data_IF_267844446802
#
_entry.id   IF_267844446802
#
_cell.length_a   1.000
_cell.length_b   1.000
_cell.length_c   1.000
_cell.angle_alpha   90.00
_cell.angle_beta   90.00
_cell.angle_gamma   90.00
#
_symmetry.space_group_name_H-M   'P 1'
#
loop_
_entity.id
_entity.type
_entity.pdbx_description
1 polymer ?
#
# COMPACT_ATOMS: atom_id res chain seq x y z
N UNK A 1 -52.95 42.49 -16.03
CA UNK A 1 -51.41 43.00 -15.83
C UNK A 1 -51.11 42.81 -14.19
N UNK A 2 -50.61 41.92 -13.43
CA UNK A 2 -49.69 40.63 -13.83
C UNK A 2 -49.39 40.12 -12.33
N UNK A 3 -49.31 38.70 -12.45
CA UNK A 3 -49.33 38.10 -11.78
C UNK A 3 -47.80 37.63 -11.00
N UNK A 4 -47.12 37.90 -10.06
CA UNK A 4 -45.48 37.81 -9.73
C UNK A 4 -45.15 36.30 -9.30
N UNK A 5 -44.52 35.99 -9.89
CA UNK A 5 -44.07 34.44 -9.62
C UNK A 5 -42.41 34.62 -8.87
N UNK A 6 -42.48 34.26 -7.58
CA UNK A 6 -41.05 34.63 -6.82
C UNK A 6 -40.58 32.57 -7.08
N UNK A 7 -39.49 32.84 -7.93
CA UNK A 7 -39.29 31.17 -7.53
C UNK A 7 -38.22 31.27 -6.75
N UNK A 8 -38.64 30.36 -6.12
CA UNK A 8 -37.65 29.63 -4.84
C UNK A 8 -36.41 29.09 -5.25
N UNK A 9 -35.33 29.47 -5.93
CA UNK A 9 -33.93 28.08 -6.00
C UNK A 9 -33.83 27.76 -4.69
N UNK A 10 -33.97 26.28 -4.59
CA UNK A 10 -33.45 25.60 -3.81
C UNK A 10 -31.89 24.86 -3.82
N UNK A 11 -31.00 25.03 -2.90
CA UNK A 11 -29.43 24.84 -2.99
C UNK A 11 -29.80 23.38 -2.13
N UNK A 12 -29.38 22.28 -3.41
CA UNK A 12 -28.86 20.96 -2.72
C UNK A 12 -27.79 20.78 -2.73
N UNK A 13 -26.96 20.96 -1.42
CA UNK A 13 -25.96 20.84 -0.89
C UNK A 13 -25.45 19.39 -0.96
N UNK A 14 -24.69 19.01 -2.49
CA UNK A 14 -24.56 17.72 -2.35
C UNK A 14 -23.39 17.22 -1.44
N UNK A 15 -23.66 16.48 -0.15
CA UNK A 15 -22.42 16.37 0.62
C UNK A 15 -21.63 15.11 -0.05
N UNK A 16 -20.65 15.60 -0.49
CA UNK A 16 -19.39 14.52 -1.16
C UNK A 16 -19.15 14.21 0.45
N UNK A 17 -19.07 12.31 0.61
CA UNK A 17 -18.41 12.26 1.87
C UNK A 17 -16.84 11.37 0.80
N UNK A 18 -15.44 11.72 1.44
CA UNK A 18 -14.86 10.95 0.62
C UNK A 18 -14.64 9.52 1.34
N UNK A 19 -14.57 8.82 0.23
CA UNK A 19 -14.50 7.48 1.05
C UNK A 19 -12.58 7.41 1.86
N UNK A 20 -12.79 7.31 3.08
CA UNK A 20 -11.42 7.16 3.62
C UNK A 20 -11.52 5.76 3.46
N UNK A 21 -9.91 5.19 2.44
CA UNK A 21 -10.02 3.76 1.94
C UNK A 21 -8.86 3.80 2.92
N UNK A 22 -9.51 2.83 4.16
CA UNK A 22 -8.63 2.42 5.20
C UNK A 22 -7.30 1.43 4.54
N UNK A 23 -6.34 1.37 4.57
CA UNK A 23 -4.94 0.84 4.38
C UNK A 23 -5.53 -1.09 4.67
N UNK A 24 -4.81 -2.04 4.18
CA UNK A 24 -5.07 -3.54 4.85
C UNK A 24 -3.73 -3.64 5.63
N UNK A 25 -3.78 -5.04 6.31
CA UNK A 25 -3.09 -5.64 6.85
C UNK A 25 -2.69 -7.31 5.70
N UNK A 26 -1.27 -6.95 5.31
CA UNK A 26 -1.59 -8.56 4.74
C UNK A 26 -0.12 -9.37 4.71
N UNK A 27 -0.24 -10.11 5.58
CA UNK A 27 0.42 -11.48 6.00
C UNK A 27 0.87 -12.45 5.07
N UNK A 28 1.91 -12.83 4.34
CA UNK A 28 2.75 -12.98 3.09
C UNK A 28 3.83 -13.83 2.97
N UNK A 29 3.95 -14.53 2.95
CA UNK A 29 5.47 -15.08 2.45
C UNK A 29 6.41 -14.30 1.30
N UNK A 30 7.57 -13.96 1.58
CA UNK A 30 8.70 -13.87 0.70
C UNK A 30 9.29 -14.32 0.06
N UNK A 31 9.10 -14.15 -1.20
CA UNK A 31 9.37 -15.03 -2.44
C UNK A 31 10.97 -14.52 -3.53
N UNK A 32 11.28 -13.21 -3.08
CA UNK A 32 12.48 -12.69 -3.77
C UNK A 32 12.40 -11.67 -2.82
N UNK A 33 14.19 -11.26 -2.07
CA UNK A 33 14.11 -9.77 -1.87
C UNK A 33 15.85 -9.56 -2.61
N UNK A 34 16.12 -8.26 -3.12
CA UNK A 34 16.97 -7.83 -3.64
C UNK A 34 17.62 -6.40 -3.30
N UNK A 35 18.62 -6.09 -3.36
CA UNK A 35 19.31 -4.60 -3.25
C UNK A 35 19.63 -4.68 -4.82
N UNK A 36 19.28 -3.32 -4.74
CA UNK A 36 19.32 -2.47 -6.47
C UNK A 36 20.49 -2.12 -6.60
N UNK A 37 20.90 -1.71 -7.94
CA UNK A 37 21.84 -0.38 -7.75
C UNK A 37 21.96 1.14 -7.58
N UNK A 38 20.09 1.02 -7.69
CA UNK A 38 19.56 2.53 -7.41
C UNK A 38 19.51 3.11 -5.72
N UNK A 39 20.09 1.72 -5.27
CA UNK A 39 20.08 1.85 -3.63
C UNK A 39 18.55 1.38 -3.00
N UNK A 40 17.66 1.09 -3.56
CA UNK A 40 16.46 0.63 -2.73
C UNK A 40 16.23 -0.61 -3.21
N UNK A 41 15.46 -1.17 -1.79
CA UNK A 41 14.85 -2.59 -2.01
C UNK A 41 13.97 -2.74 -2.46
N UNK A 42 13.88 -3.99 -3.29
CA UNK A 42 12.79 -4.62 -3.85
C UNK A 42 12.50 -5.73 -3.31
N UNK A 43 11.40 -6.33 -3.85
CA UNK A 43 11.14 -7.99 -3.15
C UNK A 43 9.42 -8.32 -3.96
N UNK A 44 9.36 -9.55 -3.68
CA UNK A 44 8.40 -9.87 -3.79
C UNK A 44 7.68 -10.70 -3.13
N UNK A 45 5.98 -10.91 -2.88
CA UNK A 45 5.54 -12.13 -1.90
C UNK A 45 4.52 -13.35 -3.01
N UNK A 46 4.10 -14.18 -1.99
CA UNK A 46 3.66 -15.27 -2.99
C UNK A 46 1.84 -14.44 -2.50
N UNK A 47 1.72 -13.03 -2.44
CA UNK A 47 0.31 -13.39 -2.44
C UNK A 47 0.47 -11.21 -3.08
N UNK A 48 0.63 -10.17 -2.64
CA UNK A 48 0.32 -8.75 -2.80
C UNK A 48 1.33 -8.13 -4.02
N UNK A 49 2.36 -9.18 -3.84
CA UNK A 49 3.73 -8.80 -4.92
C UNK A 49 4.01 -9.76 -5.48
N UNK A 50 2.74 -10.84 -5.77
CA UNK A 50 3.19 -11.74 -6.72
C UNK A 50 3.06 -11.75 -7.97
N UNK A 51 4.64 -12.10 -8.80
CA UNK A 51 4.96 -11.07 -10.11
C UNK A 51 5.04 -9.88 -10.49
N UNK A 52 5.24 -9.16 -9.30
CA UNK A 52 5.29 -7.76 -9.25
C UNK A 52 6.09 -7.03 -8.22
N UNK A 53 6.95 -6.70 -8.77
CA UNK A 53 8.01 -6.02 -7.46
C UNK A 53 7.27 -4.64 -7.06
N UNK A 54 7.55 -5.33 -5.56
CA UNK A 54 7.19 -4.12 -5.17
C UNK A 54 8.68 -3.62 -4.02
N UNK A 55 8.43 -2.28 -3.94
CA UNK A 55 9.99 -1.86 -2.95
C UNK A 55 9.62 -1.06 -1.63
N UNK A 56 11.09 -0.49 -1.22
CA UNK A 56 11.18 -0.16 0.33
C UNK A 56 11.81 1.19 0.34
N UNK A 57 10.71 2.27 -0.28
CA UNK A 57 10.77 3.44 -0.70
C UNK A 57 10.71 4.07 0.49
N UNK A 58 11.65 3.90 1.86
CA UNK A 58 11.41 4.49 2.81
C UNK A 58 13.03 5.36 2.92
N UNK A 59 13.04 6.87 3.36
CA UNK A 59 13.97 7.41 2.75
C UNK A 59 15.83 7.21 3.49
N UNK A 60 15.70 6.75 4.05
CA UNK A 60 17.38 6.71 4.74
C UNK A 60 17.36 5.20 4.24
N UNK A 61 18.50 5.01 4.01
CA UNK A 61 20.00 3.82 3.75
C UNK A 61 19.49 2.34 4.74
N UNK A 62 19.58 3.43 5.59
CA UNK A 62 19.74 2.72 7.19
C UNK A 62 18.07 1.63 7.09
N UNK A 63 17.48 2.92 7.16
CA UNK A 63 15.79 2.20 7.16
C UNK A 63 15.85 0.50 5.56
N UNK A 64 16.33 1.15 4.90
CA UNK A 64 16.29 -0.34 3.70
C UNK A 64 17.08 -1.59 3.74
N UNK A 65 18.63 -0.42 4.55
CA UNK A 65 19.07 -2.06 5.21
C UNK A 65 18.47 -3.11 6.04
N UNK A 66 17.52 -2.13 6.77
CA UNK A 66 16.84 -2.95 7.98
C UNK A 66 16.13 -3.61 7.55
N UNK A 67 15.02 -3.13 6.29
CA UNK A 67 14.22 -3.79 5.84
C UNK A 67 14.80 -4.89 4.90
N UNK A 68 15.80 -4.70 4.20
CA UNK A 68 16.60 -6.08 3.31
C UNK A 68 16.56 -7.05 4.52
N UNK A 69 17.49 -6.51 5.04
CA UNK A 69 17.81 -7.78 6.51
C UNK A 69 16.59 -8.52 6.97
N UNK A 70 15.29 -7.53 7.54
CA UNK A 70 14.33 -8.67 7.50
C UNK A 70 13.60 -9.49 6.72
N UNK A 71 13.66 -8.93 5.52
CA UNK A 71 12.54 -9.70 4.52
C UNK A 71 13.95 -10.78 3.82
N UNK A 72 15.28 -10.70 4.18
CA UNK A 72 16.30 -11.70 3.85
C UNK A 72 15.79 -12.86 5.60
N UNK A 73 16.01 -12.50 6.48
CA UNK A 73 16.00 -13.35 7.51
C UNK A 73 14.34 -13.88 7.27
N UNK A 74 13.01 -13.44 7.29
CA UNK A 74 11.82 -13.84 6.95
C UNK A 74 11.62 -14.83 5.96
N UNK A 75 12.15 -14.34 4.43
CA UNK A 75 12.43 -15.63 3.37
C UNK A 75 13.34 -17.10 4.13
N UNK A 76 14.45 -16.82 4.84
CA UNK A 76 15.14 -17.81 5.19
C UNK A 76 14.64 -18.49 5.72
N UNK A 77 13.70 -18.11 7.38
CA UNK A 77 13.07 -18.66 8.08
C UNK A 77 11.83 -19.08 7.82
N UNK A 78 11.63 -19.00 6.40
CA UNK A 78 10.25 -19.69 5.77
C UNK A 78 9.14 -18.60 6.28
N UNK A 79 8.98 -17.39 7.52
CA UNK A 79 8.14 -17.06 8.60
C UNK A 79 7.99 -15.85 7.22
N UNK A 80 6.02 -15.55 7.29
CA UNK A 80 5.18 -14.68 6.99
C UNK A 80 5.67 -13.30 7.51
N UNK A 81 5.84 -12.15 6.56
CA UNK A 81 5.62 -11.20 7.28
C UNK A 81 4.60 -9.95 7.00
N UNK A 82 3.94 -9.64 7.69
CA UNK A 82 3.09 -8.35 7.46
C UNK A 82 3.59 -7.25 6.59
N UNK A 83 2.54 -7.11 5.78
CA UNK A 83 2.43 -5.49 5.06
C UNK A 83 1.29 -4.61 5.58
N UNK A 84 1.86 -3.52 5.72
CA UNK A 84 0.39 -2.41 5.78
C UNK A 84 0.66 -2.00 4.15
N UNK A 85 -0.46 -1.85 3.79
CA UNK A 85 -0.85 -1.34 2.43
C UNK A 85 -2.10 -0.25 2.18
N UNK A 86 -1.42 0.95 2.22
CA UNK A 86 -2.47 2.34 2.43
C UNK A 86 -3.63 2.26 1.05
N UNK A 87 -2.93 1.55 -0.36
CA UNK A 87 -3.46 2.22 -1.33
C UNK A 87 -4.14 0.94 -1.87
N UNK A 88 -4.21 -0.48 -0.83
CA UNK A 88 -5.14 -1.64 -1.25
C UNK A 88 -6.09 -1.41 -0.52
N UNK A 89 -7.04 -2.36 -1.19
CA UNK A 89 -8.63 -2.26 0.04
C UNK A 89 -8.74 -3.99 0.36
N UNK A 90 -8.18 -5.05 -0.05
CA UNK A 90 -7.86 -6.06 -0.14
C UNK A 90 -6.48 -6.95 -0.18
N UNK A 91 -6.59 -7.86 0.66
CA UNK A 91 -5.12 -8.73 0.41
C UNK A 91 -5.36 -9.61 -0.96
N UNK A 92 -6.13 -9.52 -1.19
CA UNK A 92 -6.79 -10.22 -2.88
C UNK A 92 -6.36 -9.79 -3.76
N UNK A 93 -6.31 -8.22 -3.72
CA UNK A 93 -5.26 -7.74 -4.73
C UNK A 93 -4.11 -7.96 -5.06
N UNK A 94 -3.75 -7.44 -6.26
CA UNK A 94 -2.27 -7.17 -6.83
C UNK A 94 -1.95 -5.70 -6.60
N UNK A 95 -0.31 -5.52 -5.40
CA UNK A 95 0.11 -4.17 -5.98
C UNK A 95 0.20 -3.75 -7.33
N UNK A 96 0.47 -2.99 -7.89
CA UNK A 96 1.30 -1.95 -8.97
C UNK A 96 2.70 -2.14 -8.35
N UNK A 97 3.32 -2.50 -9.64
CA UNK A 97 5.01 -2.61 -9.48
C UNK A 97 5.32 -1.29 -9.16
N UNK A 98 6.18 -0.88 -8.32
CA UNK A 98 6.65 -0.66 -7.11
C UNK A 98 6.28 0.19 -5.99
N UNK A 99 4.79 -0.84 -5.80
CA UNK A 99 4.25 -0.04 -4.53
C UNK A 99 4.94 -0.14 -3.20
N UNK A 100 5.38 0.79 -2.27
CA UNK A 100 5.98 0.57 -0.63
C UNK A 100 4.64 0.18 -0.07
N UNK A 101 5.17 -0.48 1.10
CA UNK A 101 4.00 -0.52 1.97
C UNK A 101 4.66 0.76 3.51
N UNK A 102 3.44 1.15 3.87
CA UNK A 102 3.65 1.91 4.99
C UNK A 102 4.60 1.46 5.67
N UNK A 103 4.77 0.09 6.23
CA UNK A 103 5.52 -0.40 7.33
C UNK A 103 5.63 -2.09 7.44
N UNK A 104 5.99 -2.46 7.85
CA UNK A 104 6.11 -3.97 7.88
C UNK A 104 7.00 -4.87 9.53
N UNK A 105 5.67 -5.58 10.01
CA UNK A 105 6.06 -6.66 11.03
C UNK A 105 6.63 -8.00 11.07
N UNK A 106 7.31 -8.33 11.40
CA UNK A 106 7.80 -9.70 11.45
C UNK A 106 7.05 -10.31 13.08
N UNK A 107 6.26 -11.21 13.01
CA UNK A 107 6.10 -11.91 14.46
C UNK A 107 6.46 -12.84 14.52
#
# INVERSE_FOLDING_TARGET
MIQAITATMALTASMYTPMVNAGVHCTEKIRSAILHENGEVYFETDNTCNGAWCQVAWGTSERKKNALAMLLSAKLAERPVTFYWPTLNACSEKNVVYASPGYMVLY
#
